data_IF_716017994040
#
_entry.id   IF_716017994040
#
_cell.length_a   1.000
_cell.length_b   1.000
_cell.length_c   1.000
_cell.angle_alpha   90.00
_cell.angle_beta   90.00
_cell.angle_gamma   90.00
#
_symmetry.space_group_name_H-M   'P 1'
#
loop_
_entity.id
_entity.type
_entity.pdbx_description
1 polymer ?
#
# COMPACT_ATOMS: atom_id res chain seq x y z
N UNK A 1 -19.39 17.43 38.76
CA UNK A 1 -20.03 18.25 37.38
C UNK A 1 -19.33 19.11 36.56
N UNK A 2 -19.19 20.04 37.35
CA UNK A 2 -18.22 20.97 36.21
C UNK A 2 -16.72 20.69 35.54
N UNK A 3 -15.95 19.97 36.37
CA UNK A 3 -15.22 19.82 35.90
C UNK A 3 -15.30 18.65 34.74
N UNK A 4 -16.12 17.86 34.64
CA UNK A 4 -16.38 16.84 33.20
C UNK A 4 -16.68 17.52 32.52
N UNK A 5 -17.81 18.90 32.71
CA UNK A 5 -18.11 19.33 31.43
C UNK A 5 -16.68 20.36 30.29
N UNK A 6 -15.76 20.72 31.50
CA UNK A 6 -14.60 21.14 31.07
C UNK A 6 -13.35 20.54 30.61
N UNK A 7 -13.57 18.71 30.68
CA UNK A 7 -12.79 18.41 30.02
C UNK A 7 -13.71 17.59 28.84
N UNK A 8 -14.69 17.57 28.67
CA UNK A 8 -15.59 17.14 27.27
C UNK A 8 -15.63 17.98 26.30
N UNK A 9 -15.93 19.66 27.25
CA UNK A 9 -15.51 20.61 25.67
C UNK A 9 -14.20 20.89 25.63
N UNK A 10 -13.23 20.56 26.14
CA UNK A 10 -11.79 20.42 25.75
C UNK A 10 -11.73 19.44 24.46
N UNK A 11 -11.98 18.29 25.13
CA UNK A 11 -12.04 17.11 23.96
C UNK A 11 -12.89 17.10 22.36
N UNK A 12 -13.80 18.13 22.51
CA UNK A 12 -14.78 18.22 21.39
C UNK A 12 -14.26 19.66 20.78
N UNK A 13 -13.55 20.62 21.06
CA UNK A 13 -12.72 21.19 20.50
C UNK A 13 -11.43 21.13 19.93
N UNK A 14 -10.95 19.82 20.56
CA UNK A 14 -9.32 18.95 20.05
C UNK A 14 -9.88 18.61 18.52
N UNK A 15 -10.93 17.73 18.73
CA UNK A 15 -11.18 16.99 17.48
C UNK A 15 -11.71 18.11 16.50
N UNK A 16 -12.15 19.12 16.73
CA UNK A 16 -12.88 20.29 15.62
C UNK A 16 -11.59 21.13 15.28
N UNK A 17 -10.42 20.85 16.56
CA UNK A 17 -9.28 21.94 15.80
C UNK A 17 -8.06 21.20 15.26
N UNK A 18 -8.57 19.34 15.11
CA UNK A 18 -7.54 19.09 14.09
C UNK A 18 -8.04 18.81 12.89
N UNK A 19 -6.88 19.55 12.04
CA UNK A 19 -6.34 19.83 10.83
C UNK A 19 -6.42 18.37 9.74
N UNK A 20 -6.75 17.73 8.67
CA UNK A 20 -7.02 16.37 8.25
C UNK A 20 -5.35 17.05 7.92
N UNK A 21 -4.59 16.11 8.65
CA UNK A 21 -3.20 15.65 8.06
C UNK A 21 -3.22 14.70 6.92
N UNK A 22 -3.21 15.37 5.47
CA UNK A 22 -3.28 14.78 4.51
C UNK A 22 -1.74 14.01 4.11
N UNK A 23 -1.50 12.57 5.17
CA UNK A 23 -0.61 11.54 4.29
C UNK A 23 -0.93 11.15 3.52
N UNK A 24 0.14 10.97 2.55
CA UNK A 24 0.04 10.21 1.68
C UNK A 24 1.36 8.85 1.72
N UNK A 25 0.94 7.94 1.35
CA UNK A 25 1.66 6.66 1.23
C UNK A 25 3.46 7.03 0.99
N UNK A 26 4.06 8.40 0.76
CA UNK A 26 5.36 8.20 0.52
C UNK A 26 5.76 7.08 -0.62
N UNK A 27 6.79 6.96 -0.70
CA UNK A 27 7.79 6.15 -1.79
C UNK A 27 7.06 4.65 -1.24
N UNK A 28 6.40 4.75 -0.73
CA UNK A 28 5.66 2.72 -0.36
C UNK A 28 4.33 3.17 -1.32
N UNK A 29 4.26 1.65 -2.00
CA UNK A 29 3.16 1.21 -2.93
C UNK A 29 1.98 0.70 -1.61
N UNK A 30 0.78 0.58 -1.66
CA UNK A 30 -0.38 0.40 -1.57
C UNK A 30 -0.70 -0.97 -0.84
N UNK A 31 -0.39 -1.30 -2.43
CA UNK A 31 -0.13 -3.12 -2.29
C UNK A 31 0.78 -3.56 -3.28
N UNK A 32 1.02 -4.91 -3.19
CA UNK A 32 1.91 -5.22 -4.76
C UNK A 32 0.90 -6.21 -5.32
N UNK A 33 1.16 -6.07 -7.01
CA UNK A 33 0.39 -6.96 -8.02
C UNK A 33 -0.77 -6.44 -7.89
N UNK A 34 -1.75 -6.70 -9.02
CA UNK A 34 -3.05 -5.97 -9.18
C UNK A 34 -3.99 -5.90 -7.81
N UNK A 35 -4.06 -7.50 -7.65
CA UNK A 35 -5.00 -7.83 -6.16
C UNK A 35 -4.73 -6.61 -5.31
N UNK A 36 -3.23 -6.92 -4.72
CA UNK A 36 -2.42 -5.72 -3.82
C UNK A 36 -3.65 -4.55 -3.80
N UNK A 37 -3.11 -4.18 -4.94
CA UNK A 37 -3.19 -2.55 -5.08
C UNK A 37 -5.09 -2.54 -5.39
N UNK A 38 -5.99 -3.80 -5.97
CA UNK A 38 -6.98 -3.50 -5.98
C UNK A 38 -7.90 -3.11 -4.62
N UNK A 39 -7.43 -3.38 -3.85
CA UNK A 39 -8.02 -3.98 -2.18
C UNK A 39 -7.37 -3.34 -1.39
N UNK A 40 -6.24 -1.90 -1.87
CA UNK A 40 -6.20 -0.95 -0.80
C UNK A 40 -5.25 -1.13 0.34
N UNK A 41 -4.09 -2.78 -0.17
CA UNK A 41 -3.24 -3.21 0.40
C UNK A 41 -3.84 -4.29 1.41
N UNK A 42 -4.93 -4.66 1.50
CA UNK A 42 -5.68 -5.29 2.34
C UNK A 42 -5.37 -6.75 1.98
N UNK A 43 -4.11 -7.03 1.45
CA UNK A 43 -3.90 -9.15 1.28
C UNK A 43 -3.18 -9.49 2.94
N UNK A 44 -2.80 -9.16 3.68
CA UNK A 44 -2.10 -9.78 4.78
C UNK A 44 -2.95 -10.94 5.00
N UNK A 45 -4.14 -11.21 5.28
CA UNK A 45 -4.89 -12.50 5.52
C UNK A 45 -5.73 -12.62 4.06
N UNK A 46 -5.77 -12.07 3.16
CA UNK A 46 -6.57 -12.44 2.06
C UNK A 46 -5.64 -12.87 0.66
N UNK A 47 -5.29 -13.57 0.69
CA UNK A 47 -4.19 -13.99 -0.50
C UNK A 47 -4.91 -14.90 -1.35
N UNK A 48 -4.80 -13.62 -2.79
CA UNK A 48 -4.97 -14.21 -4.08
C UNK A 48 -4.12 -14.05 -5.11
N UNK A 49 -2.77 -13.77 -5.15
CA UNK A 49 -1.78 -14.14 -5.79
C UNK A 49 -0.48 -14.10 -5.30
N UNK A 50 0.67 -15.11 -5.74
CA UNK A 50 1.90 -15.05 -5.09
C UNK A 50 2.26 -13.45 -4.91
N UNK A 51 2.11 -12.85 -4.92
CA UNK A 51 2.90 -11.12 -4.82
C UNK A 51 2.48 -10.97 -3.29
N UNK A 52 1.03 -11.86 -2.46
CA UNK A 52 1.09 -11.93 -1.09
C UNK A 52 2.46 -12.31 -0.14
N UNK A 53 3.16 -12.90 -1.22
CA UNK A 53 4.42 -13.86 0.06
C UNK A 53 4.85 -12.45 0.22
N UNK A 54 5.25 -11.03 -0.05
CA UNK A 54 5.39 -9.88 0.37
C UNK A 54 5.72 -9.16 1.59
N UNK A 55 3.69 -9.72 1.92
CA UNK A 55 3.00 -9.09 2.86
C UNK A 55 2.99 -9.98 3.62
N UNK A 56 3.02 -10.98 3.74
CA UNK A 56 2.54 -12.73 4.57
C UNK A 56 2.67 -13.71 3.13
N UNK A 57 4.00 -14.22 3.90
CA UNK A 57 4.56 -15.32 2.87
C UNK A 57 3.31 -17.14 3.52
N UNK A 58 3.28 -16.74 5.08
CA UNK A 58 2.31 -17.78 5.10
C UNK A 58 1.03 -18.22 4.13
N UNK A 59 0.28 -16.93 3.72
CA UNK A 59 -0.49 -16.97 2.38
C UNK A 59 -0.43 -18.28 1.37
N UNK A 60 0.93 -18.43 0.77
CA UNK A 60 0.82 -19.12 -0.19
C UNK A 60 0.88 -20.84 -0.14
N UNK A 61 0.73 -20.93 1.45
CA UNK A 61 -0.18 -22.31 1.47
C UNK A 61 -1.71 -22.31 1.41
N UNK A 62 -2.26 -21.12 1.22
CA UNK A 62 -3.75 -21.06 0.68
C UNK A 62 -4.25 -20.77 -0.80
N UNK A 63 -3.18 -20.21 -1.32
CA UNK A 63 -2.94 -20.62 -2.71
C UNK A 63 -2.88 -21.46 -3.83
N UNK A 64 -1.55 -22.38 -3.14
CA UNK A 64 -1.32 -23.39 -3.68
C UNK A 64 -0.19 -23.28 -4.41
N UNK A 65 0.27 -24.01 -5.51
CA UNK A 65 0.83 -23.70 -6.50
C UNK A 65 0.84 -23.35 -7.39
N UNK A 66 1.38 -21.96 -7.85
CA UNK A 66 1.02 -21.26 -9.16
C UNK A 66 2.13 -20.33 -9.59
N UNK A 67 1.99 -19.92 -10.81
CA UNK A 67 2.94 -18.73 -10.89
C UNK A 67 2.34 -17.80 -11.63
N UNK A 68 2.36 -16.27 -10.62
CA UNK A 68 1.79 -14.83 -11.64
C UNK A 68 2.17 -13.62 -11.90
N UNK A 69 1.77 -13.01 -12.56
CA UNK A 69 2.67 -11.80 -13.33
C UNK A 69 1.47 -11.05 -13.14
N UNK A 70 1.80 -9.70 -12.72
CA UNK A 70 1.11 -9.06 -12.14
C UNK A 70 1.86 -7.05 -12.70
N UNK A 71 1.39 -6.34 -13.38
CA UNK A 71 1.92 -4.73 -13.67
C UNK A 71 0.72 -3.69 -13.52
N UNK A 72 1.48 -2.89 -12.86
CA UNK A 72 0.71 -1.23 -12.02
C UNK A 72 1.12 -0.58 -12.89
N UNK A 73 0.09 0.16 -13.37
CA UNK A 73 0.59 2.09 -13.73
C UNK A 73 0.40 3.14 -12.67
N UNK A 74 1.57 3.59 -12.53
CA UNK A 74 1.67 4.56 -11.05
C UNK A 74 1.71 6.22 -11.97
N UNK A 75 0.63 6.88 -12.02
CA UNK A 75 0.82 8.34 -12.30
C UNK A 75 0.52 9.56 -11.61
N UNK A 76 1.49 9.72 -11.01
CA UNK A 76 1.89 10.67 -9.99
C UNK A 76 1.63 11.92 -10.40
N UNK A 77 0.59 12.95 -9.53
CA UNK A 77 0.63 14.26 -9.76
C UNK A 77 1.24 15.02 -8.86
N UNK A 78 2.34 15.33 -9.42
CA UNK A 78 3.39 15.97 -8.44
C UNK A 78 3.78 17.83 -8.80
N UNK A 79 3.27 18.59 -7.99
CA UNK A 79 3.40 20.07 -8.15
C UNK A 79 3.93 20.39 -6.86
N UNK A 80 4.91 21.48 -7.10
CA UNK A 80 5.23 22.23 -5.81
C UNK A 80 4.80 24.07 -6.32
N UNK A 81 4.39 24.59 -5.18
CA UNK A 81 3.75 25.95 -5.23
C UNK A 81 4.87 26.41 -4.06
N UNK A 82 5.30 27.82 -5.20
CA UNK A 82 6.32 28.81 -4.65
C UNK A 82 5.78 30.47 -4.45
N UNK A 83 4.42 30.22 -4.45
CA UNK A 83 3.77 31.42 -4.10
C UNK A 83 3.93 32.07 -3.34
N UNK A 84 4.53 31.69 -1.82
CA UNK A 84 5.16 32.48 -1.14
C UNK A 84 6.21 33.25 -1.34
N UNK A 85 7.27 32.54 -2.14
CA UNK A 85 8.56 33.36 -2.28
C UNK A 85 8.45 33.68 -4.10
N UNK A 86 7.08 34.65 -4.01
CA UNK A 86 7.17 35.29 -5.57
C UNK A 86 7.44 34.89 -6.95
N UNK A 87 7.10 32.81 -6.61
CA UNK A 87 7.13 32.27 -8.09
C UNK A 87 5.56 31.78 -8.29
N UNK A 88 5.34 30.90 -9.26
CA UNK A 88 4.29 30.36 -9.26
C UNK A 88 4.49 28.92 -9.28
N UNK A 89 3.35 27.78 -9.62
CA UNK A 89 3.17 26.95 -9.43
C UNK A 89 4.52 25.58 -10.59
N UNK A 90 5.24 25.02 -9.93
CA UNK A 90 6.38 23.89 -11.12
C UNK A 90 5.79 22.37 -10.99
N UNK A 91 5.54 22.08 -11.89
CA UNK A 91 5.25 20.73 -12.16
C UNK A 91 6.73 20.04 -12.45
N UNK A 92 6.68 18.75 -12.11
CA UNK A 92 8.36 18.24 -12.09
C UNK A 92 7.71 16.46 -11.83
N UNK A 93 9.29 15.59 -12.17
CA UNK A 93 9.28 14.55 -11.90
C UNK A 93 8.36 13.41 -13.34
N UNK A 94 8.55 11.72 -13.21
CA UNK A 94 8.09 11.26 -14.58
C UNK A 94 6.76 11.29 -14.39
N UNK A 95 6.17 11.18 -15.34
CA UNK A 95 4.46 11.39 -15.47
C UNK A 95 3.53 9.34 -15.12
N UNK A 96 4.42 8.84 -15.64
CA UNK A 96 4.33 7.16 -15.75
C UNK A 96 5.17 6.15 -15.11
N UNK A 97 4.95 5.49 -14.08
CA UNK A 97 5.89 4.59 -13.91
C UNK A 97 5.53 3.03 -14.41
N UNK A 98 5.68 2.18 -14.68
CA UNK A 98 5.71 0.83 -14.94
C UNK A 98 6.01 -0.02 -13.67
N UNK A 99 4.97 -0.58 -12.75
CA UNK A 99 5.64 -1.69 -11.63
C UNK A 99 5.19 -3.18 -11.67
N UNK A 100 6.24 -3.84 -12.78
CA UNK A 100 5.84 -5.31 -12.54
C UNK A 100 6.13 -5.75 -11.53
N UNK A 101 5.76 -6.89 -11.31
CA UNK A 101 5.61 -8.43 -10.27
C UNK A 101 5.34 -9.65 -10.94
N UNK A 102 6.35 -10.21 -10.27
CA UNK A 102 6.30 -11.56 -10.71
C UNK A 102 6.36 -12.25 -9.38
N UNK A 103 5.52 -13.52 -9.08
CA UNK A 103 5.58 -14.93 -8.29
C UNK A 103 5.77 -16.17 -8.72
N UNK A 104 6.42 -17.19 -7.62
CA UNK A 104 5.95 -18.67 -8.22
C UNK A 104 6.17 -19.07 -6.89
N UNK A 105 5.04 -20.06 -6.68
CA UNK A 105 5.13 -20.82 -5.50
C UNK A 105 4.38 -22.65 -5.63
N UNK A 106 5.21 -23.60 -4.85
CA UNK A 106 5.18 -25.00 -5.52
C UNK A 106 5.04 -25.57 -3.75
N UNK A 107 4.12 -26.83 -3.95
CA UNK A 107 4.77 -27.24 -2.30
C UNK A 107 5.96 -27.84 -2.63
N UNK A 108 6.66 -28.33 -1.37
CA UNK A 108 8.06 -29.06 -1.64
C UNK A 108 7.83 -30.19 -0.72
N UNK A 109 6.41 -30.33 0.41
CA UNK A 109 6.01 -31.82 0.77
C UNK A 109 4.99 -32.77 0.10
N UNK A 110 5.66 -33.73 0.00
CA UNK A 110 3.94 -34.50 -0.27
C UNK A 110 2.88 -34.85 -0.09
N UNK A 111 2.95 -34.47 1.29
CA UNK A 111 1.15 -34.26 2.21
C UNK A 111 1.26 -32.58 2.10
N UNK A 112 1.62 -31.69 0.86
CA UNK A 112 1.39 -30.41 1.00
C UNK A 112 1.15 -29.55 1.83
N UNK A 113 2.01 -29.84 3.34
CA UNK A 113 1.99 -28.69 4.40
C UNK A 113 3.03 -28.11 3.90
N UNK A 114 4.01 -28.12 3.44
CA UNK A 114 5.15 -26.68 3.24
C UNK A 114 5.35 -26.39 1.87
N UNK A 115 5.18 -25.33 1.23
CA UNK A 115 5.56 -24.64 0.59
C UNK A 115 6.65 -23.83 0.47
N UNK A 116 7.20 -23.62 -0.77
CA UNK A 116 8.71 -22.71 -1.41
C UNK A 116 8.16 -21.60 -2.43
N UNK A 117 8.73 -20.39 -2.14
CA UNK A 117 8.56 -19.38 -3.65
C UNK A 117 8.83 -18.52 -3.34
N UNK A 118 9.21 -17.75 -4.54
CA UNK A 118 9.77 -16.30 -4.50
C UNK A 118 8.80 -15.51 -5.07
N UNK A 119 8.93 -14.28 -4.88
CA UNK A 119 8.03 -13.03 -5.64
C UNK A 119 9.11 -12.20 -5.51
N UNK A 120 9.33 -11.24 -6.84
CA UNK A 120 10.24 -10.28 -6.68
C UNK A 120 9.06 -9.03 -7.82
N UNK A 121 9.31 -7.84 -6.53
CA UNK A 121 8.39 -6.25 -7.37
C UNK A 121 9.24 -5.40 -7.84
N UNK A 122 8.62 -4.43 -8.54
CA UNK A 122 9.20 -3.24 -8.53
C UNK A 122 8.47 -1.83 -8.15
N UNK A 123 8.85 -1.03 -7.17
CA UNK A 123 7.93 -0.25 -6.46
C UNK A 123 8.68 1.23 -7.01
N UNK A 124 7.68 2.02 -6.88
CA UNK A 124 8.26 3.74 -7.72
C UNK A 124 8.16 4.92 -5.87
#
# INVERSE_FOLDING_TARGET
MRKSIFIIAIAVLSLVAANPAFAVNGNQVIGVGAYGEGMGGAVTAAPFDTTTMITNPAGITKIGGRTDFNFALFAPKRSVDYSSTGGGDTYGGSDLYLLPSIGVSAPISDDGSLYAGFAIAVVA
#
